data_IF_826708054543
#
_entry.id   IF_826708054543
#
_cell.length_a   1.000
_cell.length_b   1.000
_cell.length_c   1.000
_cell.angle_alpha   90.00
_cell.angle_beta   90.00
_cell.angle_gamma   90.00
#
_symmetry.space_group_name_H-M   'P 1'
#
loop_
_entity.id
_entity.type
_entity.pdbx_description
1 polymer ?
#
# COMPACT_ATOMS: atom_id res chain seq x y z
N UNK A 1 19.20 34.83 -11.30
CA UNK A 1 18.76 33.07 -11.75
C UNK A 1 18.18 32.14 -11.03
N UNK A 2 17.93 32.23 -9.90
CA UNK A 2 17.55 31.18 -9.02
C UNK A 2 16.27 31.80 -8.78
N UNK A 3 16.55 33.12 -8.06
CA UNK A 3 15.12 33.94 -7.30
C UNK A 3 14.07 33.77 -8.53
N UNK A 4 14.62 34.22 -10.38
CA UNK A 4 13.60 34.48 -11.30
C UNK A 4 12.65 33.29 -11.39
N UNK A 5 13.67 32.38 -11.65
CA UNK A 5 12.99 30.93 -12.09
C UNK A 5 12.27 29.85 -10.94
N UNK A 6 12.00 30.55 -9.55
CA UNK A 6 11.92 29.09 -8.87
C UNK A 6 10.21 28.88 -8.53
N UNK A 7 9.53 29.75 -9.03
CA UNK A 7 7.89 29.80 -9.63
C UNK A 7 7.96 28.92 -10.94
N UNK A 8 8.22 29.26 -11.79
CA UNK A 8 8.47 27.95 -13.14
C UNK A 8 8.99 26.62 -12.93
N UNK A 9 10.09 26.80 -12.20
CA UNK A 9 10.77 25.31 -11.49
C UNK A 9 9.61 24.34 -10.83
N UNK A 10 9.09 25.03 -9.98
CA UNK A 10 7.63 24.40 -9.15
C UNK A 10 6.59 24.41 -10.49
N UNK A 11 6.00 25.12 -10.98
CA UNK A 11 5.35 24.16 -11.98
C UNK A 11 6.14 22.93 -13.21
N UNK A 12 7.18 23.72 -13.10
CA UNK A 12 7.86 22.02 -14.24
C UNK A 12 7.80 20.99 -13.31
N UNK A 13 8.25 20.87 -11.99
CA UNK A 13 7.83 19.96 -10.97
C UNK A 13 6.42 19.01 -11.15
N UNK A 14 5.64 20.09 -11.10
CA UNK A 14 4.19 19.63 -10.85
C UNK A 14 3.60 19.01 -12.42
N UNK A 15 4.38 19.50 -13.63
CA UNK A 15 4.19 18.96 -15.14
C UNK A 15 4.71 18.03 -14.91
N UNK A 16 5.83 17.72 -14.32
CA UNK A 16 6.62 16.64 -14.35
C UNK A 16 6.23 15.32 -13.47
N UNK A 17 5.72 15.46 -12.74
CA UNK A 17 4.89 14.81 -11.95
C UNK A 17 3.46 14.11 -12.54
N UNK A 18 3.28 14.96 -13.15
CA UNK A 18 1.57 14.45 -13.35
C UNK A 18 1.79 13.97 -14.31
N UNK A 19 2.54 14.24 -15.50
CA UNK A 19 3.28 13.87 -16.68
C UNK A 19 1.77 14.56 -17.52
N UNK A 20 1.30 15.19 -17.75
CA UNK A 20 0.01 15.96 -18.02
C UNK A 20 0.12 17.25 -17.98
N UNK A 21 -0.04 18.38 -18.41
CA UNK A 21 -0.21 19.75 -18.60
C UNK A 21 -1.75 19.99 -17.97
N UNK A 22 -2.87 19.13 -18.42
CA UNK A 22 -4.16 19.58 -17.89
C UNK A 22 -4.72 19.00 -16.63
N UNK A 23 -3.59 17.66 -16.35
CA UNK A 23 -3.85 17.49 -14.26
C UNK A 23 -2.68 18.56 -14.00
N UNK A 24 -2.14 18.97 -14.09
CA UNK A 24 -1.04 20.07 -14.00
C UNK A 24 -1.75 21.29 -13.56
N UNK A 25 -2.53 21.95 -14.27
CA UNK A 25 -3.09 23.10 -14.39
C UNK A 25 -4.46 22.86 -13.31
N UNK A 26 -4.95 21.55 -13.43
CA UNK A 26 -6.22 21.62 -12.40
C UNK A 26 -5.62 21.29 -10.96
N UNK A 27 -4.39 21.02 -10.50
CA UNK A 27 -4.18 20.59 -9.55
C UNK A 27 -3.25 22.29 -9.23
N UNK A 28 -2.63 23.31 -9.86
CA UNK A 28 -2.39 24.34 -9.71
C UNK A 28 -3.23 25.37 -9.43
N UNK A 29 -5.00 25.44 -9.94
CA UNK A 29 -5.13 26.11 -9.86
C UNK A 29 -4.91 26.99 -11.26
N UNK A 30 -4.83 26.67 -12.40
CA UNK A 30 -4.53 28.01 -13.36
C UNK A 30 -4.69 27.15 -14.79
N UNK A 31 -4.61 28.17 -15.92
CA UNK A 31 -4.76 27.36 -17.10
C UNK A 31 -4.09 26.46 -17.46
N UNK A 32 -4.47 25.56 -18.37
CA UNK A 32 -3.52 25.03 -19.41
C UNK A 32 -1.79 25.43 -20.15
N UNK A 33 -3.08 26.83 -21.00
CA UNK A 33 -2.05 27.69 -21.61
C UNK A 33 -1.10 28.63 -20.50
N UNK A 34 -1.60 28.95 -19.32
CA UNK A 34 -0.14 29.99 -18.96
C UNK A 34 0.83 28.77 -18.46
N UNK A 35 0.38 27.66 -18.06
CA UNK A 35 1.78 26.54 -17.77
C UNK A 35 2.48 26.29 -19.22
N UNK A 36 1.78 26.37 -20.19
CA UNK A 36 2.36 25.56 -21.57
C UNK A 36 3.29 27.25 -21.49
N UNK A 37 3.13 28.49 -21.43
CA UNK A 37 3.96 29.42 -21.72
C UNK A 37 5.25 29.50 -20.32
N UNK A 38 4.62 29.04 -19.10
CA UNK A 38 5.48 29.50 -17.78
C UNK A 38 6.89 28.26 -18.11
N UNK A 39 6.41 27.21 -18.81
CA UNK A 39 7.33 26.04 -19.11
C UNK A 39 8.30 26.58 -20.51
N UNK A 40 7.80 27.20 -21.69
CA UNK A 40 8.07 27.75 -22.59
C UNK A 40 9.38 29.05 -22.20
N UNK A 41 8.82 30.05 -21.42
CA UNK A 41 9.80 30.84 -21.11
C UNK A 41 11.12 30.62 -20.29
N UNK A 42 10.42 29.27 -19.48
CA UNK A 42 12.04 28.53 -18.35
C UNK A 42 12.84 28.46 -19.43
N UNK A 43 12.79 27.36 -20.19
CA UNK A 43 13.04 26.68 -21.07
C UNK A 43 13.97 27.48 -22.14
N UNK A 44 13.34 28.23 -22.51
CA UNK A 44 14.39 29.80 -23.53
C UNK A 44 14.88 30.29 -22.68
N UNK A 45 14.91 30.28 -21.39
CA UNK A 45 15.85 31.58 -20.48
C UNK A 45 17.09 30.92 -20.52
N UNK A 46 16.81 29.34 -20.21
CA UNK A 46 18.15 28.29 -19.34
C UNK A 46 18.67 28.14 -21.10
N UNK A 47 17.79 27.86 -22.09
CA UNK A 47 18.40 27.39 -23.18
C UNK A 47 18.54 25.94 -23.20
N UNK A 48 17.73 25.59 -22.37
CA UNK A 48 17.70 23.70 -22.32
C UNK A 48 16.44 23.48 -22.37
N UNK A 49 16.18 22.00 -22.89
CA UNK A 49 15.03 21.82 -22.87
C UNK A 49 14.73 20.64 -21.50
N UNK A 50 13.98 20.70 -20.97
CA UNK A 50 13.48 19.95 -19.66
C UNK A 50 12.31 18.69 -20.12
N UNK A 51 11.43 19.25 -20.68
CA UNK A 51 10.34 17.99 -20.94
C UNK A 51 10.13 18.02 -22.85
N UNK A 52 10.00 16.50 -22.92
CA UNK A 52 9.43 16.34 -24.06
C UNK A 52 8.21 15.86 -24.34
N UNK A 53 8.03 16.51 -25.29
CA UNK A 53 6.36 16.52 -25.84
C UNK A 53 5.83 15.80 -26.81
N UNK A 54 4.71 14.61 -26.19
CA UNK A 54 4.30 14.30 -27.95
C UNK A 54 2.94 14.57 -27.64
N UNK A 55 2.01 14.16 -28.85
CA UNK A 55 0.45 14.51 -28.81
C UNK A 55 -0.15 13.77 -27.66
N UNK A 56 0.49 13.04 -26.61
CA UNK A 56 -0.18 11.53 -26.09
C UNK A 56 0.13 11.82 -24.59
N UNK A 57 1.34 12.73 -24.56
CA UNK A 57 2.17 12.11 -23.55
C UNK A 57 3.43 13.21 -23.09
N UNK A 58 3.45 13.46 -21.73
CA UNK A 58 4.82 14.39 -21.31
C UNK A 58 6.03 13.79 -20.37
N UNK A 59 6.79 13.72 -20.97
CA UNK A 59 8.21 12.90 -19.94
C UNK A 59 9.29 14.31 -19.62
N UNK A 60 10.30 14.58 -18.64
CA UNK A 60 11.26 15.28 -18.72
C UNK A 60 12.42 14.61 -19.48
N UNK A 61 13.38 15.46 -19.98
CA UNK A 61 14.78 15.19 -20.44
C UNK A 61 15.50 14.49 -18.98
N UNK A 62 16.81 14.16 -20.02
CA UNK A 62 17.88 14.13 -19.00
C UNK A 62 18.40 15.33 -18.29
N UNK A 63 18.56 16.31 -18.82
CA UNK A 63 17.94 17.58 -18.00
C UNK A 63 17.02 17.88 -17.12
N UNK A 64 15.47 17.71 -17.34
CA UNK A 64 14.89 17.72 -16.43
C UNK A 64 14.54 16.65 -15.29
N UNK A 65 14.86 15.37 -15.37
CA UNK A 65 15.52 14.26 -14.38
C UNK A 65 16.58 15.05 -13.59
N UNK A 66 18.07 15.44 -14.17
CA UNK A 66 19.10 16.14 -13.13
C UNK A 66 18.33 17.38 -12.21
N UNK A 67 17.29 18.36 -12.27
CA UNK A 67 16.82 19.12 -12.09
C UNK A 67 16.09 18.31 -10.74
N UNK A 68 14.91 17.39 -11.78
CA UNK A 68 14.41 17.17 -10.61
C UNK A 68 15.12 16.43 -9.17
N UNK A 69 15.96 15.66 -9.51
CA UNK A 69 16.89 14.85 -8.29
C UNK A 69 17.42 15.70 -7.74
N UNK A 70 17.59 17.20 -8.00
CA UNK A 70 18.27 18.21 -7.46
C UNK A 70 17.04 18.74 -6.39
N UNK A 71 15.75 19.20 -6.96
CA UNK A 71 15.30 20.46 -6.47
C UNK A 71 14.06 19.43 -5.57
N UNK A 72 13.40 18.26 -6.03
CA UNK A 72 12.61 17.46 -4.79
C UNK A 72 12.56 17.38 -3.78
N UNK A 73 14.18 16.43 -3.39
CA UNK A 73 14.12 16.55 -1.93
C UNK A 73 14.24 17.49 -0.86
N UNK A 74 14.77 18.90 -1.60
CA UNK A 74 15.28 19.81 -0.98
C UNK A 74 14.00 20.77 -0.69
N UNK A 75 12.86 20.68 -1.92
CA UNK A 75 11.64 21.45 -1.71
C UNK A 75 10.79 20.34 -0.64
N UNK A 76 10.74 19.55 -0.22
CA UNK A 76 10.31 18.36 0.20
C UNK A 76 10.95 18.71 1.69
N UNK A 77 12.38 19.08 2.17
CA UNK A 77 12.87 19.29 3.67
C UNK A 77 12.70 20.65 3.63
N UNK A 78 12.22 21.88 3.26
CA UNK A 78 11.66 23.04 3.13
C UNK A 78 10.59 22.93 3.54
N UNK A 79 9.83 22.35 3.01
CA UNK A 79 8.21 21.90 3.52
C UNK A 79 8.33 21.33 5.12
N UNK A 80 9.11 20.47 5.04
CA UNK A 80 8.66 19.74 6.41
C UNK A 80 9.21 20.74 7.53
N UNK A 81 10.71 21.76 7.30
CA UNK A 81 10.58 22.55 8.19
C UNK A 81 9.75 23.67 8.25
N UNK A 82 9.26 24.43 7.25
CA UNK A 82 7.87 25.15 7.25
C UNK A 82 7.06 24.24 8.17
N UNK A 83 6.32 23.44 8.22
CA UNK A 83 5.35 22.16 8.94
C UNK A 83 5.96 22.68 10.61
N UNK A 84 7.19 21.54 10.40
CA UNK A 84 7.62 21.56 11.71
C UNK A 84 8.00 23.03 13.01
N UNK A 85 8.04 24.37 12.15
CA UNK A 85 8.01 25.94 12.43
C UNK A 85 6.05 26.08 12.84
N UNK A 86 5.18 26.04 12.11
CA UNK A 86 3.75 26.13 11.89
C UNK A 86 3.57 25.60 13.21
N UNK A 87 3.96 23.90 13.67
CA UNK A 87 3.41 23.37 14.76
C UNK A 87 4.01 23.72 16.08
N UNK A 88 5.07 24.62 16.25
CA UNK A 88 5.70 25.32 17.29
C UNK A 88 4.72 26.27 17.88
N UNK A 89 3.48 26.45 16.91
CA UNK A 89 2.37 27.17 17.77
C UNK A 89 1.01 26.80 17.61
N UNK A 90 0.79 25.43 17.30
CA UNK A 90 -0.20 24.78 17.65
C UNK A 90 -0.44 23.50 17.43
N UNK A 91 -1.71 22.80 16.63
CA UNK A 91 -1.88 21.30 16.61
C UNK A 91 -1.49 21.15 15.39
N UNK A 92 -0.69 19.61 15.70
CA UNK A 92 0.39 18.67 14.83
C UNK A 92 -0.94 18.30 13.32
N UNK A 93 -0.13 19.37 12.39
CA UNK A 93 -0.80 19.47 10.83
C UNK A 93 -0.21 18.34 9.92
N UNK A 94 -0.37 18.41 8.63
CA UNK A 94 0.38 17.50 7.67
C UNK A 94 -0.45 16.54 6.79
N UNK A 95 0.58 16.27 5.83
CA UNK A 95 -0.08 15.20 5.01
C UNK A 95 0.89 13.59 5.00
N UNK A 96 -0.06 12.68 4.67
CA UNK A 96 0.97 11.57 5.11
C UNK A 96 0.27 10.30 4.29
N UNK A 97 1.13 9.75 3.40
CA UNK A 97 0.74 8.63 2.40
C UNK A 97 1.36 7.69 2.94
N UNK A 98 -0.05 6.59 2.81
CA UNK A 98 0.50 4.83 3.46
C UNK A 98 0.26 4.25 2.34
N UNK A 99 1.00 2.90 1.90
CA UNK A 99 0.50 2.33 1.22
C UNK A 99 0.24 0.80 1.95
N UNK A 100 -0.78 0.01 1.93
CA UNK A 100 -0.94 -1.07 2.47
C UNK A 100 -1.94 -2.14 2.13
N UNK A 101 -1.49 -3.36 2.52
CA UNK A 101 -2.02 -4.36 1.81
C UNK A 101 -3.77 -4.47 2.22
N UNK A 102 -4.60 -4.64 1.60
CA UNK A 102 -6.23 -5.10 1.75
C UNK A 102 -6.33 -5.41 3.24
N UNK A 103 -6.11 -6.14 3.66
CA UNK A 103 -6.10 -7.40 4.89
C UNK A 103 -5.63 -6.38 5.96
N UNK A 104 -4.05 -5.62 6.14
CA UNK A 104 -4.11 -4.54 7.05
C UNK A 104 -4.25 -3.25 7.01
N UNK A 105 -4.91 -2.77 6.07
CA UNK A 105 -5.64 -1.69 6.05
C UNK A 105 -6.82 -1.37 6.61
N UNK A 106 -7.71 -2.78 6.33
CA UNK A 106 -9.09 -3.04 7.09
C UNK A 106 -8.75 -3.21 8.92
N UNK A 107 -8.41 -4.40 8.42
CA UNK A 107 -8.14 -5.25 10.18
C UNK A 107 -7.12 -4.62 10.99
N UNK A 108 -6.44 -3.53 10.93
CA UNK A 108 -5.33 -2.72 11.77
C UNK A 108 -5.25 -1.04 11.61
N UNK A 109 -4.88 -1.08 10.30
CA UNK A 109 -4.72 0.45 9.64
C UNK A 109 -6.06 1.39 10.19
N UNK A 110 -7.26 0.93 9.24
CA UNK A 110 -8.11 1.90 9.72
C UNK A 110 -9.20 1.83 11.36
N UNK A 111 -9.13 1.07 12.09
CA UNK A 111 -9.34 0.71 13.24
C UNK A 111 -8.66 1.65 14.06
N UNK A 112 -7.25 1.77 14.03
CA UNK A 112 -6.47 2.73 14.73
C UNK A 112 -6.35 4.24 14.17
N UNK A 113 -6.81 4.33 12.69
CA UNK A 113 -6.75 5.92 11.83
C UNK A 113 -8.12 6.57 12.27
N UNK A 114 -9.05 5.62 13.30
CA UNK A 114 -10.80 6.37 13.32
C UNK A 114 -10.15 7.54 14.65
N UNK A 115 -9.68 6.69 15.66
CA UNK A 115 -9.92 7.95 16.60
C UNK A 115 -8.07 8.85 16.33
N UNK A 116 -7.31 8.46 15.71
CA UNK A 116 -6.20 9.30 15.72
C UNK A 116 -6.90 10.51 14.09
N UNK A 117 -7.40 10.34 13.59
CA UNK A 117 -8.01 11.26 12.74
C UNK A 117 -9.09 12.15 13.75
N UNK A 118 -9.45 12.04 14.53
CA UNK A 118 -10.12 12.71 15.37
C UNK A 118 -9.88 13.71 16.22
N UNK A 119 -8.50 13.12 16.38
CA UNK A 119 -7.49 13.53 18.03
C UNK A 119 -6.69 14.86 16.79
N UNK A 120 -6.09 14.43 16.09
CA UNK A 120 -5.49 14.95 14.89
C UNK A 120 -6.49 15.71 13.71
N UNK A 121 -6.99 16.80 13.52
CA UNK A 121 -7.89 16.95 12.53
C UNK A 121 -7.11 17.52 11.76
N UNK A 122 -6.33 18.50 11.74
CA UNK A 122 -5.05 18.61 10.84
C UNK A 122 -4.17 17.80 10.42
N UNK A 123 -4.18 16.67 10.42
CA UNK A 123 -3.37 15.60 9.78
C UNK A 123 -4.21 14.99 8.57
N UNK A 124 -3.84 14.81 7.28
CA UNK A 124 -4.14 14.28 6.21
C UNK A 124 -3.50 13.24 6.24
N UNK A 125 -4.87 12.13 5.74
CA UNK A 125 -3.78 10.46 5.81
C UNK A 125 -4.18 9.70 4.62
N UNK A 126 -3.85 9.87 3.29
CA UNK A 126 -3.88 8.59 1.71
C UNK A 126 -3.24 7.60 2.48
N UNK A 127 -4.53 6.83 2.36
CA UNK A 127 -4.45 5.36 2.70
C UNK A 127 -4.61 4.67 1.23
N UNK A 128 -3.42 3.80 0.44
CA UNK A 128 -3.61 3.46 -0.67
C UNK A 128 -3.56 1.84 -0.66
N UNK A 129 -4.68 1.08 -0.46
CA UNK A 129 -4.68 -0.13 -0.62
C UNK A 129 -4.39 -1.01 -1.82
N UNK A 130 -3.29 -1.61 -1.93
CA UNK A 130 -2.29 -2.24 -2.88
C UNK A 130 -1.92 -3.85 -2.33
N UNK A 131 -2.32 -4.39 -2.89
CA UNK A 131 -1.78 -6.26 -2.57
C UNK A 131 -0.49 -6.16 -3.33
N UNK A 132 -0.03 -5.81 -4.33
CA UNK A 132 1.63 -5.47 -4.96
C UNK A 132 2.49 -4.59 -4.24
N UNK A 133 4.10 -5.63 -4.77
CA UNK A 133 5.01 -5.07 -4.20
C UNK A 133 4.92 -3.33 -4.89
N UNK A 134 4.82 -2.37 -3.62
CA UNK A 134 5.28 -1.21 -4.25
C UNK A 134 6.36 -0.74 -3.55
N UNK A 135 7.19 0.13 -4.34
CA UNK A 135 7.92 0.43 -4.12
C UNK A 135 7.47 2.05 -3.15
N UNK A 136 8.17 2.44 -2.15
CA UNK A 136 7.43 3.39 -1.31
C UNK A 136 8.22 4.53 -1.52
N UNK A 137 9.38 4.54 -2.25
CA UNK A 137 10.01 5.64 -2.30
C UNK A 137 9.95 5.81 -4.29
N UNK A 138 9.71 5.54 -5.15
CA UNK A 138 8.96 5.69 -6.48
C UNK A 138 7.81 6.35 -6.51
N UNK A 139 6.83 5.20 -5.78
CA UNK A 139 5.39 5.95 -5.24
C UNK A 139 5.14 7.16 -4.38
N UNK A 140 6.08 7.12 -4.06
CA UNK A 140 6.04 8.57 -2.86
C UNK A 140 5.36 8.64 -1.67
N UNK A 141 5.31 7.40 -0.91
CA UNK A 141 5.00 7.05 0.14
C UNK A 141 5.77 7.36 1.39
N UNK A 142 5.22 7.90 2.01
CA UNK A 142 5.95 8.29 3.79
C UNK A 142 5.76 6.65 4.28
N UNK A 143 5.11 6.05 4.21
CA UNK A 143 5.40 4.62 4.82
C UNK A 143 4.68 3.36 4.18
N UNK A 144 4.88 2.12 3.89
CA UNK A 144 4.22 1.11 3.60
C UNK A 144 4.08 0.13 4.73
N UNK A 145 2.89 -0.83 4.73
CA UNK A 145 3.14 -1.76 5.36
C UNK A 145 2.94 -2.97 4.55
N UNK A 146 3.44 -3.93 5.44
CA UNK A 146 3.53 -5.24 4.63
C UNK A 146 3.70 -6.39 5.87
N UNK A 147 3.28 -7.70 5.51
CA UNK A 147 4.10 -8.80 6.28
C UNK A 147 5.85 -8.48 6.85
N UNK A 148 6.35 -8.96 7.80
CA UNK A 148 7.40 -8.78 8.43
C UNK A 148 8.50 -9.42 7.30
N UNK A 149 8.19 -10.32 6.53
CA UNK A 149 9.05 -10.95 5.78
C UNK A 149 9.54 -10.70 4.98
N UNK A 150 8.33 -9.90 4.25
CA UNK A 150 8.54 -8.51 3.61
C UNK A 150 9.32 -7.28 2.97
N UNK A 151 10.30 -6.52 4.42
CA UNK A 151 10.79 -5.45 4.62
C UNK A 151 12.04 -5.28 4.14
N UNK A 152 12.51 -4.22 3.56
CA UNK A 152 13.71 -4.25 3.18
C UNK A 152 14.72 -4.01 4.43
N UNK A 153 16.40 -4.24 4.11
CA UNK A 153 17.16 -4.33 5.40
C UNK A 153 17.54 -3.10 5.57
N UNK A 154 17.44 -1.82 4.30
CA UNK A 154 17.33 -0.56 4.44
C UNK A 154 16.44 0.10 4.81
N UNK A 155 15.32 -0.14 5.68
CA UNK A 155 14.30 0.21 6.11
C UNK A 155 13.89 0.40 7.54
N UNK A 156 13.69 1.51 8.17
CA UNK A 156 13.19 0.97 9.63
C UNK A 156 11.21 0.01 9.50
N UNK A 157 11.68 -0.87 10.20
CA UNK A 157 10.38 -1.41 10.34
C UNK A 157 9.60 -1.12 11.90
N UNK A 158 8.39 -0.92 12.09
CA UNK A 158 7.72 -0.64 13.26
C UNK A 158 6.96 -1.64 13.41
N UNK A 159 6.91 -2.85 14.32
CA UNK A 159 5.24 -3.95 14.24
C UNK A 159 4.40 -3.01 14.56
N UNK A 160 3.11 -3.05 13.90
CA UNK A 160 1.76 -2.78 14.18
C UNK A 160 0.85 -3.42 14.65
N UNK A 161 0.92 -4.49 14.52
CA UNK A 161 -0.35 -6.12 14.40
C UNK A 161 0.45 -7.17 15.40
N UNK A 162 -0.31 -8.12 15.85
CA UNK A 162 -0.08 -9.64 16.40
C UNK A 162 0.78 -10.62 15.16
N UNK A 163 0.82 -11.87 15.60
CA UNK A 163 1.23 -12.65 14.86
C UNK A 163 -0.01 -13.13 14.19
N UNK A 164 0.22 -13.72 13.07
CA UNK A 164 -0.92 -13.81 12.08
C UNK A 164 -0.88 -15.14 11.56
N UNK A 165 -2.09 -15.62 11.24
CA UNK A 165 -2.09 -17.30 10.97
C UNK A 165 -3.40 -17.18 9.47
N UNK A 166 -3.33 -17.58 9.00
CA UNK A 166 -4.48 -18.23 7.50
C UNK A 166 -4.79 -19.44 8.28
N UNK A 167 -6.35 -18.97 7.76
CA UNK A 167 -7.26 -20.21 8.15
C UNK A 167 -7.91 -21.15 6.10
N UNK A 168 -8.11 -21.85 6.24
CA UNK A 168 -8.29 -23.01 5.33
C UNK A 168 -10.05 -23.38 5.64
N UNK A 169 -11.31 -23.04 4.87
CA UNK A 169 -12.14 -22.72 5.29
C UNK A 169 -12.90 -22.96 3.89
N UNK A 170 -14.37 -23.52 4.67
CA UNK A 170 -15.16 -23.37 3.36
C UNK A 170 -16.93 -23.81 4.25
N UNK A 171 -18.04 -23.71 3.54
CA UNK A 171 -19.50 -24.14 4.08
C UNK A 171 -19.82 -25.13 4.22
N UNK A 172 -20.50 -25.32 5.67
CA UNK A 172 -21.14 -26.75 5.88
C UNK A 172 -21.74 -27.68 4.80
N UNK A 173 -22.56 -26.08 3.77
CA UNK A 173 -22.83 -26.84 2.73
C UNK A 173 -22.07 -27.55 1.27
N UNK A 174 -21.15 -26.66 1.65
CA UNK A 174 -20.22 -27.67 0.79
C UNK A 174 -19.48 -29.16 0.96
N UNK A 175 -19.07 -29.11 2.01
CA UNK A 175 -18.31 -30.25 3.15
C UNK A 175 -19.54 -31.32 3.32
N UNK A 176 -20.74 -30.98 3.05
CA UNK A 176 -21.89 -32.30 2.78
C UNK A 176 -22.07 -32.97 1.54
N UNK A 177 -21.41 -32.32 0.23
CA UNK A 177 -21.26 -32.82 -1.23
C UNK A 177 -20.09 -33.10 -1.05
N UNK A 178 -18.88 -33.17 -0.30
CA UNK A 178 -17.68 -33.20 -0.78
C UNK A 178 -16.63 -33.06 0.76
N UNK A 179 -16.63 -34.27 1.16
CA UNK A 179 -15.78 -34.69 2.75
C UNK A 179 -14.38 -33.91 3.58
N UNK A 180 -14.42 -33.12 4.03
CA UNK A 180 -13.29 -31.91 4.38
C UNK A 180 -12.04 -33.17 4.17
N UNK A 181 -11.23 -32.19 3.71
CA UNK A 181 -9.95 -33.08 3.50
C UNK A 181 -9.27 -32.88 4.83
N UNK A 182 -8.16 -34.04 5.60
CA UNK A 182 -7.53 -33.78 6.51
C UNK A 182 -6.31 -33.88 6.15
N UNK A 183 -6.17 -33.83 4.80
CA UNK A 183 -4.35 -33.96 4.74
C UNK A 183 -4.39 -32.58 3.22
N UNK A 184 -3.29 -32.16 3.15
CA UNK A 184 -2.90 -31.06 2.15
C UNK A 184 -3.12 -31.81 0.72
N UNK A 185 -2.47 -32.88 -0.13
CA UNK A 185 -2.69 -33.86 -1.15
C UNK A 185 -4.56 -33.58 -1.63
N UNK A 186 -5.44 -33.96 -0.46
CA UNK A 186 -6.90 -34.22 -0.82
C UNK A 186 -7.55 -32.80 -1.30
N UNK A 187 -6.31 -31.05 -1.32
CA UNK A 187 -7.22 -30.24 -1.64
C UNK A 187 -6.89 -30.27 -3.31
N UNK A 188 -6.69 -31.11 -3.76
CA UNK A 188 -6.59 -31.75 -5.33
C UNK A 188 -7.99 -32.00 -5.78
N UNK A 189 -8.45 -32.61 -4.65
CA UNK A 189 -9.75 -33.41 -5.02
C UNK A 189 -10.93 -31.86 -4.86
N UNK A 190 -10.90 -31.03 -4.46
CA UNK A 190 -11.71 -29.80 -4.05
C UNK A 190 -11.60 -28.55 -4.49
N UNK A 191 -12.57 -27.88 -4.77
CA UNK A 191 -12.67 -26.22 -5.79
C UNK A 191 -12.19 -25.65 -4.68
N UNK A 192 -11.15 -24.82 -5.11
CA UNK A 192 -10.45 -24.16 -4.56
C UNK A 192 -10.81 -22.59 -4.90
N UNK A 193 -10.86 -21.46 -3.82
CA UNK A 193 -11.28 -20.15 -4.35
C UNK A 193 -9.58 -19.39 -4.49
N UNK A 194 -9.01 -19.45 -5.26
CA UNK A 194 -7.95 -19.16 -6.09
C UNK A 194 -7.73 -17.52 -5.79
N UNK A 195 -6.44 -16.61 -5.65
CA UNK A 195 -6.04 -15.31 -5.41
C UNK A 195 -4.82 -15.39 -6.95
N UNK A 196 -5.38 -14.45 -7.38
CA UNK A 196 -3.73 -13.99 -8.32
C UNK A 196 -2.62 -12.58 -7.94
N UNK A 197 -1.37 -12.58 -7.34
CA UNK A 197 -0.84 -12.22 -7.50
C UNK A 197 -0.58 -11.10 -8.19
N UNK A 198 -1.02 -9.83 -7.62
CA UNK A 198 -0.76 -8.93 -8.47
C UNK A 198 0.67 -8.52 -9.15
N UNK A 199 1.66 -8.79 -8.39
CA UNK A 199 3.19 -8.31 -8.84
C UNK A 199 3.89 -9.68 -9.45
N UNK A 200 3.89 -10.88 -9.36
CA UNK A 200 4.02 -11.84 -9.76
C UNK A 200 3.08 -12.42 -11.39
N UNK A 201 2.10 -12.13 -11.42
CA UNK A 201 0.97 -12.36 -12.64
C UNK A 201 0.74 -13.86 -11.81
N UNK A 202 0.91 -14.75 -11.30
CA UNK A 202 0.62 -16.27 -11.12
C UNK A 202 -0.46 -16.22 -9.55
N UNK A 203 -1.24 -17.46 -9.63
CA UNK A 203 -1.46 -17.70 -9.48
C UNK A 203 -1.20 -17.77 -7.33
N UNK A 204 -1.89 -17.53 -6.39
CA UNK A 204 -0.99 -17.67 -5.48
C UNK A 204 -1.26 -19.04 -4.65
N UNK A 205 -0.02 -19.85 -4.32
CA UNK A 205 0.26 -21.00 -3.79
C UNK A 205 0.33 -20.83 -2.45
N UNK A 206 -0.88 -21.51 -1.88
CA UNK A 206 -1.21 -21.63 -0.44
C UNK A 206 0.26 -22.51 0.30
N UNK A 207 0.42 -21.56 1.68
CA UNK A 207 1.34 -21.77 2.11
C UNK A 207 1.43 -22.35 3.35
N UNK A 208 2.07 -23.92 4.26
CA UNK A 208 1.59 -24.43 5.03
C UNK A 208 2.95 -24.76 5.51
N UNK A 209 2.83 -25.68 6.70
CA UNK A 209 4.01 -26.23 7.25
C UNK A 209 3.91 -27.06 7.96
N UNK A 210 4.81 -28.10 8.36
CA UNK A 210 4.96 -29.45 9.03
C UNK A 210 6.04 -29.70 9.52
N UNK A 211 6.44 -29.39 10.75
CA UNK A 211 7.65 -30.03 11.14
C UNK A 211 8.29 -29.16 11.19
N UNK A 212 8.17 -28.14 11.06
CA UNK A 212 9.31 -26.59 10.68
C UNK A 212 9.64 -26.78 9.29
N UNK A 213 8.52 -27.49 8.48
CA UNK A 213 8.99 -27.31 7.00
C UNK A 213 8.30 -27.05 6.19
N UNK A 214 8.29 -25.38 5.22
CA UNK A 214 7.41 -24.96 4.57
C UNK A 214 6.59 -25.61 3.40
N UNK A 215 5.80 -25.83 3.35
CA UNK A 215 5.31 -26.19 2.25
C UNK A 215 4.37 -25.40 1.07
N UNK A 216 4.12 -25.39 -0.10
CA UNK A 216 3.26 -25.01 -1.07
C UNK A 216 2.56 -25.60 -2.09
N UNK A 217 1.52 -25.18 -1.99
CA UNK A 217 0.55 -26.04 -2.83
C UNK A 217 -0.47 -25.21 -3.49
N UNK A 218 -0.25 -25.81 -4.85
CA UNK A 218 -0.81 -25.20 -5.98
C UNK A 218 -2.37 -25.98 -5.88
N UNK A 219 -3.43 -24.47 -5.81
CA UNK A 219 -4.46 -25.44 -6.10
C UNK A 219 -5.32 -25.08 -7.04
N UNK A 220 -6.57 -25.92 -7.36
CA UNK A 220 -7.36 -25.52 -8.80
C UNK A 220 -8.59 -24.85 -8.23
N UNK A 221 -9.48 -24.68 -8.80
CA UNK A 221 -10.78 -24.29 -8.54
C UNK A 221 -11.50 -23.17 -9.70
N UNK A 222 -12.73 -23.23 -9.65
CA UNK A 222 -13.24 -22.05 -10.68
C UNK A 222 -13.50 -21.05 -10.38
N UNK A 223 -13.06 -20.36 -9.10
CA UNK A 223 -13.16 -19.15 -9.11
C UNK A 223 -11.40 -18.34 -8.92
N UNK A 224 -10.71 -17.18 -9.22
CA UNK A 224 -9.68 -16.49 -8.78
C UNK A 224 -10.50 -14.81 -8.66
N UNK A 225 -10.26 -14.82 -7.81
CA UNK A 225 -10.71 -13.87 -7.09
C UNK A 225 -10.02 -12.74 -5.75
N UNK A 226 -9.51 -12.07 -6.70
CA UNK A 226 -8.30 -11.19 -5.76
C UNK A 226 -8.73 -10.68 -4.36
N UNK A 227 -9.51 -9.65 -4.14
CA UNK A 227 -10.15 -9.06 -3.14
C UNK A 227 -10.44 -10.26 -2.14
N UNK A 228 -10.18 -10.01 -0.70
CA UNK A 228 -10.42 -10.72 0.42
C UNK A 228 -12.15 -10.80 0.84
N UNK A 229 -13.08 -10.14 0.77
CA UNK A 229 -14.37 -9.49 1.07
C UNK A 229 -15.10 -11.06 0.30
N UNK A 230 -14.82 -10.55 -1.08
CA UNK A 230 -15.58 -11.52 -2.04
C UNK A 230 -15.15 -12.96 -2.09
N UNK A 231 -13.66 -13.56 -1.62
CA UNK A 231 -13.28 -15.08 -1.43
C UNK A 231 -14.01 -15.08 -0.25
N UNK A 232 -14.17 -14.58 0.61
CA UNK A 232 -15.07 -14.82 2.13
C UNK A 232 -16.07 -15.21 1.44
N UNK A 233 -17.18 -14.89 0.98
CA UNK A 233 -18.61 -14.61 0.09
C UNK A 233 -18.40 -15.74 -0.66
N UNK A 234 -17.55 -15.79 -1.18
CA UNK A 234 -17.65 -16.97 -2.41
C UNK A 234 -17.58 -18.66 -1.23
N UNK A 235 -16.49 -18.68 -0.45
CA UNK A 235 -16.58 -19.57 0.41
C UNK A 235 -18.11 -19.31 1.25
N UNK A 236 -18.36 -18.76 1.82
CA UNK A 236 -19.71 -19.00 2.66
C UNK A 236 -21.06 -19.39 1.41
N UNK A 237 -20.73 -18.91 0.68
CA UNK A 237 -21.66 -19.16 -0.60
C UNK A 237 -21.51 -20.63 -0.73
N UNK A 238 -20.67 -21.73 -0.71
CA UNK A 238 -20.38 -23.18 -1.08
C UNK A 238 -20.04 -23.15 -2.23
N UNK A 239 -18.90 -22.12 -2.57
CA UNK A 239 -18.29 -21.82 -4.47
C UNK A 239 -17.03 -23.02 -4.09
N UNK A 240 -16.83 -23.44 -3.09
CA UNK A 240 -15.51 -24.10 -2.25
C UNK A 240 -14.55 -23.40 -0.84
N UNK A 241 -13.49 -24.39 -1.19
CA UNK A 241 -12.63 -24.01 0.18
C UNK A 241 -11.65 -22.82 -0.13
N UNK A 242 -11.54 -21.91 0.57
CA UNK A 242 -10.71 -20.30 0.87
C UNK A 242 -9.67 -20.22 1.68
N UNK A 243 -8.29 -19.95 1.29
CA UNK A 243 -7.39 -19.65 2.74
C UNK A 243 -7.21 -18.18 1.97
N UNK A 244 -7.69 -17.41 3.88
CA UNK A 244 -7.71 -16.51 3.94
C UNK A 244 -7.28 -16.01 5.71
N UNK A 245 -6.85 -14.78 6.01
CA UNK A 245 -6.61 -14.61 7.25
C UNK A 245 -7.39 -15.10 8.12
N UNK A 246 -7.07 -15.56 8.98
CA UNK A 246 -8.39 -16.45 10.34
C UNK A 246 -8.94 -15.37 11.39
N UNK A 247 -8.31 -14.37 11.23
CA UNK A 247 -9.30 -13.00 12.22
C UNK A 247 -10.30 -12.38 11.68
N UNK A 248 -10.17 -12.44 9.76
CA UNK A 248 -11.42 -12.23 9.09
C UNK A 248 -12.41 -13.40 8.51
N UNK A 249 -12.08 -14.49 9.68
CA UNK A 249 -13.43 -15.32 9.08
C UNK A 249 -13.95 -16.05 10.58
N UNK A 250 -12.92 -15.59 12.11
CA UNK A 250 -13.19 -16.28 13.19
C UNK A 250 -14.62 -16.41 13.52
N UNK A 251 -15.75 -15.24 13.27
CA UNK A 251 -17.18 -15.05 13.75
C UNK A 251 -17.68 -15.67 12.79
N UNK A 252 -17.53 -16.08 11.80
CA UNK A 252 -17.78 -17.21 10.75
C UNK A 252 -18.20 -18.97 10.99
N UNK A 253 -16.38 -18.85 11.60
CA UNK A 253 -16.08 -20.52 12.27
C UNK A 253 -16.97 -20.52 13.41
N UNK A 254 -16.99 -19.69 14.67
CA UNK A 254 -17.49 -19.75 15.69
C UNK A 254 -19.28 -19.46 15.17
N UNK A 255 -19.67 -19.01 14.40
CA UNK A 255 -21.36 -19.43 14.50
C UNK A 255 -21.27 -20.75 13.57
N UNK A 256 -20.48 -21.41 13.24
CA UNK A 256 -20.96 -22.63 12.58
C UNK A 256 -21.28 -22.32 10.91
N UNK A 257 -20.69 -20.71 10.33
CA UNK A 257 -21.51 -20.85 9.40
C UNK A 257 -20.24 -21.08 8.25
N UNK A 258 -18.79 -20.84 8.73
CA UNK A 258 -17.46 -21.88 8.07
C UNK A 258 -17.02 -23.12 8.93
N UNK A 259 -16.63 -23.92 8.42
CA UNK A 259 -16.05 -25.49 8.91
C UNK A 259 -14.44 -24.76 8.50
N UNK A 260 -13.26 -24.60 9.84
CA UNK A 260 -12.35 -24.90 9.57
C UNK A 260 -11.43 -26.21 8.97
N UNK A 261 -10.72 -26.45 8.53
CA UNK A 261 -10.08 -27.43 7.79
C UNK A 261 -8.23 -27.55 7.59
N UNK A 262 -7.63 -28.19 7.88
CA UNK A 262 -6.45 -28.30 8.13
C UNK A 262 -5.82 -27.61 9.03
N UNK A 263 -6.38 -27.31 10.26
CA UNK A 263 -5.57 -26.03 10.90
C UNK A 263 -4.22 -26.48 11.44
N UNK A 264 -4.31 -27.64 11.67
CA UNK A 264 -2.35 -28.18 11.88
C UNK A 264 -1.67 -27.72 11.01
N UNK A 265 -1.90 -27.55 9.89
CA UNK A 265 -0.76 -27.02 8.89
C UNK A 265 -0.31 -25.82 8.38
N UNK A 266 -1.65 -25.07 8.97
CA UNK A 266 -1.57 -23.58 9.33
C UNK A 266 -0.53 -22.74 10.44
N UNK A 267 1.09 -22.18 9.52
CA UNK A 267 1.74 -21.92 10.39
C UNK A 267 1.48 -20.62 11.26
N UNK A 268 1.85 -20.03 12.14
CA UNK A 268 1.90 -18.83 12.74
C UNK A 268 2.86 -18.29 12.25
N UNK A 269 3.17 -16.83 11.88
CA UNK A 269 4.34 -16.41 11.26
C UNK A 269 3.57 -14.68 11.24
N UNK A 270 5.21 -13.85 11.37
CA UNK A 270 5.05 -12.60 12.08
C UNK A 270 4.08 -11.58 11.71
N UNK A 271 2.96 -10.68 11.55
CA UNK A 271 2.04 -10.09 11.51
C UNK A 271 2.89 -8.68 10.92
N UNK A 272 2.27 -7.98 10.59
CA UNK A 272 2.48 -6.50 10.07
C UNK A 272 3.57 -5.37 10.42
N UNK A 273 3.62 -5.02 9.78
CA UNK A 273 5.07 -3.68 10.25
C UNK A 273 4.86 -2.88 9.05
N UNK A 274 4.73 -1.61 9.44
CA UNK A 274 4.99 -0.07 9.05
C UNK A 274 6.65 -0.09 8.27
N UNK A 275 6.89 0.48 7.75
CA UNK A 275 8.24 0.53 7.04
C UNK A 275 8.32 1.85 6.26
N UNK A 276 9.36 2.45 6.76
CA UNK A 276 9.50 3.54 5.79
C UNK A 276 11.52 4.06 6.05
N UNK A 277 11.86 4.98 4.72
CA UNK A 277 13.37 4.67 5.01
C UNK A 277 13.86 5.61 6.03
N UNK A 278 15.51 5.25 6.71
CA UNK A 278 15.76 5.06 7.95
C UNK A 278 16.58 6.94 7.79
N UNK A 279 16.56 7.32 6.61
CA UNK A 279 17.41 8.89 6.24
C UNK A 279 16.53 9.64 6.29
N UNK A 280 15.09 9.60 6.52
CA UNK A 280 14.73 10.65 6.08
C UNK A 280 14.25 11.26 7.83
N UNK A 281 14.29 12.96 8.31
CA UNK A 281 14.03 13.59 9.48
C UNK A 281 12.41 13.31 9.08
N UNK A 282 11.38 12.85 10.34
CA UNK A 282 10.26 12.65 10.16
C UNK A 282 9.70 13.73 10.90
N UNK A 283 8.30 14.12 9.95
CA UNK A 283 7.74 14.89 10.44
C UNK A 283 6.80 14.97 11.33
N UNK A 284 6.95 16.33 12.78
CA UNK A 284 6.17 15.43 14.01
C UNK A 284 4.72 14.30 13.40
N UNK A 285 4.01 15.31 12.69
CA UNK A 285 2.69 14.27 12.34
C UNK A 285 2.45 13.22 11.88
N UNK A 286 3.68 12.87 11.13
CA UNK A 286 4.29 11.14 10.93
C UNK A 286 4.87 10.66 12.29
N UNK A 287 5.96 10.83 13.38
CA UNK A 287 5.89 10.26 14.71
C UNK A 287 4.80 10.34 15.48
N UNK A 288 3.97 10.68 15.57
CA UNK A 288 2.41 10.49 16.28
C UNK A 288 1.51 9.75 15.35
N UNK A 289 1.53 9.26 14.18
CA UNK A 289 1.03 8.43 13.55
C UNK A 289 1.82 6.83 13.77
N UNK A 290 2.72 6.82 13.63
CA UNK A 290 4.03 5.98 14.09
C UNK A 290 3.35 4.80 15.19
N UNK A 291 3.48 6.09 16.54
CA UNK A 291 2.94 5.74 17.78
C UNK A 291 1.57 5.40 17.83
N UNK A 292 0.69 6.12 17.20
CA UNK A 292 -0.71 5.58 17.27
C UNK A 292 -0.79 4.09 16.48
N UNK A 293 0.03 3.84 15.08
CA UNK A 293 0.03 2.72 15.00
C UNK A 293 0.59 1.56 15.46
N UNK A 294 1.48 1.72 16.34
CA UNK A 294 2.38 0.72 17.37
C UNK A 294 1.72 0.01 17.89
N UNK A 295 2.20 -1.31 17.87
CA UNK A 295 1.71 -2.82 18.39
C UNK A 295 1.99 -2.39 20.13
N UNK A 296 1.18 -2.40 20.85
CA UNK A 296 1.60 -2.63 22.52
C UNK A 296 0.93 -4.24 22.51
N UNK A 297 2.06 -5.45 23.25
CA UNK A 297 1.03 -6.13 24.07
C UNK A 297 -0.01 -5.84 25.08
#
# INVERSE_FOLDING_TARGET
MLKENFNELQIFLVVARERSFTKAAGKLGVSQSALSHAMKALEERLNIRLLTRTTRSVAPTEAGERIIACLEPRIDELEQELESLIQLNGMPSGNIRLSAGEHAARSLVWPKLKPFLREYPEINVELVVDNGFVDIVEGRFDAGIRLGENVDKDMVAVRIGPDMRMAVVGAPAYFAANPAPETLHELQNHRCINMRLPTAGGLYHWEFEREGKPLRVKVDGQLTCSPLPERIDAALSGFGIACVPEDMVQEYIESGKLIQVLQEWCPTFPGYYLYYPSRKQHPPAFALLIDALRYTE
#
